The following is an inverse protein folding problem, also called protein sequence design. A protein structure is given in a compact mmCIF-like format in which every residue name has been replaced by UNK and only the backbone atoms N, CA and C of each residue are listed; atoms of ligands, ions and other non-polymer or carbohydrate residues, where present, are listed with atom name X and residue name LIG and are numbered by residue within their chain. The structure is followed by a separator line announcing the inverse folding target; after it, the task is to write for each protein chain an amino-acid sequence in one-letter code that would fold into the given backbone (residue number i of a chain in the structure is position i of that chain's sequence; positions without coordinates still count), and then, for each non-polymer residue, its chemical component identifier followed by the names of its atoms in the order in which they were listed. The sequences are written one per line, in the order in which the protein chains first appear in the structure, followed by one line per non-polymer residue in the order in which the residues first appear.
data_IF_519323097304
#
_entry.id   IF_519323097304
#
_cell.length_a   1.000
_cell.length_b   1.000
_cell.length_c   1.000
_cell.angle_alpha   90.00
_cell.angle_beta   90.00
_cell.angle_gamma   90.00
#
_symmetry.space_group_name_H-M   'P 1'
#
loop_
_entity.id
_entity.type
_entity.pdbx_description
1 polymer ?
#
# COMPACT_ATOMS: atom_id res chain seq x y z
N UNK A 1 13.12 3.63 22.72
CA UNK A 1 13.40 4.23 21.18
C UNK A 1 13.94 3.40 20.37
N UNK A 2 15.50 3.60 20.43
CA UNK A 2 16.70 2.88 19.46
C UNK A 2 16.39 1.47 19.65
N UNK A 3 15.86 0.74 20.99
CA UNK A 3 15.36 -0.65 20.42
C UNK A 3 14.53 -1.01 19.88
N UNK A 4 13.48 -0.40 19.54
CA UNK A 4 12.29 -0.85 18.79
C UNK A 4 12.79 -0.49 17.34
N UNK A 5 13.26 0.53 16.92
CA UNK A 5 13.63 0.99 15.52
C UNK A 5 14.66 -0.23 15.33
N UNK A 6 15.47 -0.91 15.83
CA UNK A 6 16.72 -1.28 15.72
C UNK A 6 16.26 -3.18 15.34
N UNK A 7 14.73 -3.26 16.03
CA UNK A 7 14.26 -4.76 16.18
C UNK A 7 13.38 -4.64 14.71
N UNK A 8 12.72 -3.58 14.42
CA UNK A 8 12.42 -3.06 13.23
C UNK A 8 13.32 -3.56 12.16
N UNK A 9 14.31 -2.96 12.01
CA UNK A 9 15.22 -3.14 10.81
C UNK A 9 15.82 -4.22 11.12
N UNK A 10 15.98 -5.10 11.92
CA UNK A 10 16.87 -6.70 12.06
C UNK A 10 15.26 -8.05 11.77
N UNK A 11 14.16 -7.30 12.52
CA UNK A 11 13.21 -8.49 11.61
C UNK A 11 12.99 -8.13 9.79
N UNK A 12 12.73 -6.99 9.20
CA UNK A 12 12.77 -6.59 8.01
C UNK A 12 13.85 -7.49 7.21
N UNK A 13 15.44 -7.37 8.05
CA UNK A 13 17.06 -7.82 7.41
C UNK A 13 17.02 -9.27 7.32
N UNK A 14 16.20 -9.84 8.50
CA UNK A 14 16.35 -11.41 8.47
C UNK A 14 15.13 -11.55 7.76
N UNK A 15 13.99 -11.15 7.60
CA UNK A 15 13.08 -11.58 6.87
C UNK A 15 13.54 -11.65 5.29
N UNK A 16 14.16 -10.86 5.13
CA UNK A 16 14.24 -10.71 3.79
C UNK A 16 15.60 -11.94 3.38
N UNK A 17 16.55 -11.82 4.26
CA UNK A 17 17.54 -12.79 4.06
C UNK A 17 16.70 -14.66 4.27
N UNK A 18 15.98 -14.77 4.75
CA UNK A 18 15.36 -15.82 5.31
C UNK A 18 14.82 -15.98 4.65
N UNK A 19 13.91 -15.83 3.93
CA UNK A 19 12.97 -15.63 2.23
C UNK A 19 14.03 -15.76 1.24
N UNK A 20 15.30 -15.53 1.30
CA UNK A 20 16.01 -15.42 0.16
C UNK A 20 16.27 -17.34 0.13
N UNK A 21 16.86 -17.20 1.60
CA UNK A 21 17.98 -18.62 1.75
C UNK A 21 16.33 -20.12 1.69
N UNK A 22 15.72 -19.57 2.05
CA UNK A 22 14.70 -20.19 1.32
C UNK A 22 14.33 -20.86 0.39
N UNK A 23 14.21 -19.82 -0.71
CA UNK A 23 14.20 -19.80 -1.97
C UNK A 23 15.50 -21.06 -2.59
N UNK A 24 17.08 -20.79 -2.38
CA UNK A 24 18.42 -20.86 -2.66
C UNK A 24 18.15 -22.22 -1.96
N UNK A 25 17.85 -22.61 -0.90
CA UNK A 25 18.10 -24.02 -0.13
C UNK A 25 16.92 -24.80 -0.22
N UNK A 26 16.25 -24.34 -0.93
CA UNK A 26 14.73 -25.43 -0.69
C UNK A 26 13.99 -25.73 0.72
N UNK A 27 14.47 -24.47 1.81
CA UNK A 27 13.92 -24.75 3.14
C UNK A 27 12.02 -24.95 3.30
N UNK A 28 11.49 -25.50 3.83
CA UNK A 28 10.08 -25.49 3.77
C UNK A 28 9.87 -24.80 4.92
N UNK A 29 8.97 -24.70 4.32
CA UNK A 29 7.90 -22.87 5.15
C UNK A 29 9.16 -21.87 5.27
N UNK A 30 10.41 -22.15 5.34
CA UNK A 30 11.56 -20.40 5.54
C UNK A 30 11.00 -19.34 4.70
N UNK A 31 10.67 -19.22 3.62
CA UNK A 31 9.76 -18.26 2.90
C UNK A 31 8.59 -17.59 3.44
N UNK A 32 7.61 -18.25 3.91
CA UNK A 32 6.11 -17.92 5.20
C UNK A 32 6.59 -17.20 6.33
N UNK A 33 8.11 -18.25 6.88
CA UNK A 33 8.56 -17.64 8.01
C UNK A 33 9.22 -15.97 7.69
N UNK A 34 10.05 -15.78 6.30
CA UNK A 34 10.62 -14.57 6.17
C UNK A 34 9.61 -13.07 5.98
N UNK A 35 8.81 -13.73 5.24
CA UNK A 35 7.05 -12.90 5.13
C UNK A 35 6.76 -12.57 6.09
N UNK A 36 6.33 -13.36 7.04
CA UNK A 36 6.19 -13.18 8.79
C UNK A 36 6.89 -11.78 8.98
N UNK A 37 8.03 -12.57 9.30
CA UNK A 37 9.16 -11.21 9.93
C UNK A 37 9.01 -9.98 9.28
N UNK A 38 8.95 -9.65 7.70
CA UNK A 38 8.77 -8.71 7.28
C UNK A 38 7.91 -7.21 7.35
N UNK A 39 6.56 -8.47 7.39
CA UNK A 39 5.04 -7.80 7.80
C UNK A 39 5.68 -7.30 9.72
N UNK A 40 5.95 -8.36 10.27
CA UNK A 40 6.25 -8.14 11.98
C UNK A 40 7.19 -6.73 11.85
N UNK A 41 8.05 -6.80 11.12
CA UNK A 41 8.98 -5.46 11.22
C UNK A 41 8.28 -4.21 10.69
N UNK A 42 7.58 -4.00 9.60
CA UNK A 42 7.16 -3.19 9.02
C UNK A 42 5.75 -2.36 9.95
N UNK A 43 5.08 -3.43 10.71
CA UNK A 43 3.78 -3.36 11.63
C UNK A 43 4.54 -2.56 13.32
N UNK A 44 5.59 -3.33 13.40
CA UNK A 44 6.16 -2.77 14.66
C UNK A 44 6.64 -0.90 14.32
N UNK A 45 7.40 -0.87 12.81
CA UNK A 45 7.49 0.66 12.57
C UNK A 45 5.97 1.25 12.85
N UNK A 46 4.78 1.50 12.14
CA UNK A 46 3.82 1.18 12.33
C UNK A 46 3.36 1.79 13.74
N UNK A 47 3.41 0.78 14.65
CA UNK A 47 3.21 1.23 16.03
C UNK A 47 3.97 2.26 16.92
N UNK A 48 5.28 2.12 16.46
CA UNK A 48 6.41 3.06 16.99
C UNK A 48 5.88 4.60 16.46
N UNK A 49 5.39 4.36 14.71
CA UNK A 49 5.12 6.17 14.31
C UNK A 49 4.46 6.23 14.82
N UNK A 50 2.97 5.52 15.62
CA UNK A 50 2.15 5.78 16.05
C UNK A 50 2.42 6.25 17.44
N UNK A 51 2.56 5.44 18.35
CA UNK A 51 3.19 5.49 19.76
C UNK A 51 3.45 7.27 20.13
N UNK A 52 4.69 7.61 18.98
CA UNK A 52 5.86 8.25 19.22
C UNK A 52 5.34 9.54 18.47
N UNK A 53 4.48 9.75 17.65
CA UNK A 53 4.59 10.37 16.56
C UNK A 53 5.34 11.04 15.79
N UNK A 54 6.59 10.58 15.63
CA UNK A 54 7.48 10.34 14.85
C UNK A 54 7.75 9.14 14.06
N UNK A 55 8.13 9.53 12.59
CA UNK A 55 8.55 8.59 11.44
C UNK A 55 9.03 7.77 12.64
N UNK A 56 9.53 6.09 11.79
CA UNK A 56 10.46 5.76 12.52
C UNK A 56 11.21 5.05 10.96
N UNK A 57 11.01 5.23 10.21
CA UNK A 57 11.51 5.22 8.58
C UNK A 57 12.13 6.03 8.53
N UNK A 58 13.59 6.67 9.11
CA UNK A 58 14.10 7.76 8.73
C UNK A 58 15.50 7.41 8.04
N UNK A 59 15.19 8.17 6.77
CA UNK A 59 16.37 7.81 5.98
C UNK A 59 17.55 8.88 6.02
N UNK A 60 19.05 8.78 6.02
CA UNK A 60 19.96 10.07 6.45
C UNK A 60 19.55 11.09 5.69
N UNK A 61 19.29 11.13 4.58
CA UNK A 61 18.92 12.14 2.89
C UNK A 61 17.68 13.14 3.92
N UNK A 62 16.80 12.46 5.19
CA UNK A 62 15.70 13.24 5.72
C UNK A 62 15.55 14.20 6.45
N UNK A 63 17.19 14.35 6.53
CA UNK A 63 17.86 15.41 7.90
C UNK A 63 17.23 16.63 8.38
N UNK A 64 16.37 17.16 7.42
CA UNK A 64 15.46 18.18 6.92
C UNK A 64 13.57 18.41 7.19
N UNK A 65 13.27 16.76 7.07
CA UNK A 65 12.00 16.88 7.14
C UNK A 65 11.41 15.95 8.35
N UNK A 66 11.02 16.85 9.30
CA UNK A 66 9.92 16.31 10.65
C UNK A 66 9.19 15.99 10.25
N UNK A 67 8.74 14.89 9.75
CA UNK A 67 7.13 14.06 9.65
C UNK A 67 6.63 14.05 11.30
N UNK A 68 6.58 14.89 12.10
CA UNK A 68 6.01 14.53 13.38
C UNK A 68 4.93 15.28 13.52
N UNK A 69 4.01 14.25 14.63
CA UNK A 69 2.23 14.61 14.65
C UNK A 69 1.51 14.03 13.32
N UNK A 70 0.55 14.62 12.86
CA UNK A 70 -0.33 13.69 12.13
C UNK A 70 0.28 13.37 10.63
N UNK A 71 1.45 13.71 9.99
CA UNK A 71 2.10 12.84 9.44
C UNK A 71 2.67 11.57 9.54
N UNK A 72 3.38 11.83 10.64
CA UNK A 72 3.70 10.33 11.68
C UNK A 72 2.91 9.26 12.06
N UNK A 73 1.42 9.85 12.13
CA UNK A 73 0.02 9.38 12.68
C UNK A 73 -0.25 8.13 10.89
N UNK A 74 -0.40 9.19 10.26
CA UNK A 74 -1.07 8.53 9.13
C UNK A 74 -0.28 7.39 8.36
N UNK A 75 1.43 7.96 8.62
CA UNK A 75 2.09 7.15 8.11
C UNK A 75 2.36 5.64 9.00
N UNK A 76 2.27 5.81 10.10
CA UNK A 76 2.13 4.83 11.05
C UNK A 76 0.75 4.13 11.07
N UNK A 77 -0.20 4.15 10.64
CA UNK A 77 -1.92 3.68 10.14
C UNK A 77 -1.50 2.85 8.90
N UNK A 78 -0.89 3.83 7.53
CA UNK A 78 -0.45 3.05 6.40
C UNK A 78 0.74 1.21 6.85
N UNK A 79 1.32 2.06 7.50
CA UNK A 79 2.77 1.00 7.59
C UNK A 79 1.86 -0.69 8.49
N UNK A 80 0.99 -0.41 9.66
CA UNK A 80 0.06 -1.04 10.39
C UNK A 80 -0.64 -2.43 8.86
N UNK A 81 -1.59 -1.05 8.28
CA UNK A 81 -2.27 -1.94 7.87
C UNK A 81 -1.28 -2.84 6.10
N UNK A 82 -0.43 -2.31 5.76
CA UNK A 82 0.34 -3.21 5.19
C UNK A 82 1.46 -3.85 5.81
N UNK A 83 1.97 -3.96 6.62
CA UNK A 83 2.20 -5.04 7.60
C UNK A 83 1.43 -6.24 7.81
N UNK A 84 0.18 -5.90 8.30
CA UNK A 84 -1.33 -6.65 9.04
C UNK A 84 -1.39 -7.66 7.82
N UNK A 85 -1.68 -7.02 6.21
CA UNK A 85 -1.88 -7.19 4.84
C UNK A 85 -0.77 -8.28 4.77
N UNK A 86 0.53 -8.23 5.03
CA UNK A 86 1.67 -8.92 4.75
C UNK A 86 1.92 -10.21 5.58
N UNK A 87 1.59 -10.31 7.00
CA UNK A 87 1.11 -11.23 7.96
C UNK A 87 0.31 -12.04 7.72
N UNK A 88 -1.11 -11.63 7.20
CA UNK A 88 -1.80 -12.05 6.61
C UNK A 88 -2.06 -13.09 5.56
N UNK A 89 -0.79 -12.72 4.43
CA UNK A 89 -0.46 -13.47 3.50
C UNK A 89 0.52 -14.60 3.66
N UNK A 90 1.09 -14.17 4.53
CA UNK A 90 2.15 -15.20 5.26
C UNK A 90 1.04 -16.50 6.17
N UNK A 91 0.50 -15.77 6.57
CA UNK A 91 -0.75 -17.33 7.30
C UNK A 91 -1.31 -18.12 6.40
N UNK A 92 -1.86 -17.00 5.52
CA UNK A 92 -2.52 -17.73 4.55
C UNK A 92 -1.97 -18.85 3.61
N UNK A 93 -1.11 -18.34 3.12
CA UNK A 93 0.01 -19.33 2.71
C UNK A 93 0.26 -20.76 3.22
N UNK A 94 0.54 -20.50 4.52
CA UNK A 94 1.17 -21.21 5.54
C UNK A 94 0.03 -22.32 5.98
N UNK A 95 -1.27 -21.62 5.78
CA UNK A 95 -2.48 -22.83 5.92
C UNK A 95 -2.77 -22.87 4.73
N UNK A 96 -2.03 -23.04 3.44
CA UNK A 96 -3.19 -23.96 2.10
C UNK A 96 -4.25 -22.35 1.62
N UNK A 97 -4.34 -21.64 2.58
CA UNK A 97 -5.38 -21.02 2.37
C UNK A 97 -5.32 -19.81 1.15
N UNK A 98 -4.14 -20.11 0.18
CA UNK A 98 -3.93 -18.17 -0.49
C UNK A 98 -4.86 -18.52 -1.87
N UNK A 99 -4.86 -20.03 -2.52
CA UNK A 99 -5.73 -19.98 -3.36
C UNK A 99 -6.73 -19.64 -3.67
N UNK A 100 -7.33 -20.27 -2.37
CA UNK A 100 -9.13 -20.17 -2.06
C UNK A 100 -9.33 -18.52 -2.24
N UNK A 101 -8.20 -17.31 -0.84
CA UNK A 101 -8.50 -16.49 -0.60
C UNK A 101 -8.27 -15.49 -2.14
N UNK A 102 -7.53 -15.79 -2.85
CA UNK A 102 -6.85 -14.99 -4.25
C UNK A 102 -8.26 -15.29 -5.00
N UNK A 103 -8.94 -16.46 -5.10
CA UNK A 103 -10.31 -16.46 -5.91
C UNK A 103 -11.52 -15.97 -5.44
N UNK A 104 -11.51 -15.85 -4.06
CA UNK A 104 -12.76 -14.98 -3.19
C UNK A 104 -12.43 -13.61 -3.49
N UNK A 105 -11.08 -12.44 -3.52
CA UNK A 105 -10.56 -11.72 -3.77
C UNK A 105 -10.73 -11.01 -4.98
N UNK A 106 -10.75 -12.03 -5.83
CA UNK A 106 -10.70 -11.85 -7.49
C UNK A 106 -12.03 -11.79 -7.94
N UNK A 107 -12.70 -12.92 -7.42
CA UNK A 107 -14.70 -12.46 -7.18
C UNK A 107 -15.64 -11.26 -6.54
N UNK A 108 -14.81 -10.92 -5.42
CA UNK A 108 -14.69 -9.88 -4.41
C UNK A 108 -13.97 -8.85 -4.10
N UNK A 109 -13.25 -8.23 -5.13
CA UNK A 109 -12.06 -7.29 -5.37
C UNK A 109 -12.80 -6.03 -4.17
N UNK A 110 -13.95 -5.63 -3.42
CA UNK A 110 -14.40 -4.62 -2.85
C UNK A 110 -12.88 -4.39 -1.57
N UNK A 111 -12.54 -5.67 -0.35
CA UNK A 111 -11.93 -5.84 0.14
C UNK A 111 -10.46 -5.05 0.11
N UNK A 112 -9.89 -5.55 -1.25
CA UNK A 112 -8.68 -4.95 -1.82
C UNK A 112 -8.92 -3.36 -2.34
N UNK A 113 -9.86 -3.08 -2.79
CA UNK A 113 -10.14 -1.70 -3.36
C UNK A 113 -10.26 -1.03 -2.29
N UNK A 114 -10.85 -1.49 -0.87
CA UNK A 114 -10.65 -0.14 0.38
C UNK A 114 -9.17 -0.22 0.92
N UNK A 115 -8.45 -1.40 0.92
CA UNK A 115 -7.45 -1.73 1.36
C UNK A 115 -6.00 -0.48 0.40
N UNK A 116 -6.54 -0.67 -0.87
CA UNK A 116 -5.48 0.14 -1.70
C UNK A 116 -6.15 1.45 -1.45
N UNK A 117 -7.03 1.51 -1.90
CA UNK A 117 -7.48 3.23 -1.80
C UNK A 117 -7.38 3.82 -0.55
N UNK A 118 -6.91 2.88 1.02
CA UNK A 118 -6.62 3.55 2.28
C UNK A 118 -5.24 3.55 1.75
N UNK A 119 -4.21 3.41 1.57
CA UNK A 119 -2.98 3.22 0.84
C UNK A 119 -2.79 4.84 0.42
N UNK A 120 -3.37 4.78 -0.87
CA UNK A 120 -3.58 5.61 -1.86
C UNK A 120 -3.99 7.28 -1.25
N UNK A 121 -4.80 7.38 -0.43
CA UNK A 121 -5.39 8.37 0.17
C UNK A 121 -4.60 8.60 1.25
N UNK A 122 -3.59 7.77 2.40
CA UNK A 122 -2.35 7.84 3.10
C UNK A 122 -1.50 8.93 2.51
N UNK A 123 -0.70 7.90 1.01
CA UNK A 123 0.28 8.58 0.57
C UNK A 123 -0.19 10.23 -0.28
N UNK A 124 -1.50 10.28 -0.54
CA UNK A 124 -1.76 11.68 -0.92
C UNK A 124 -1.73 12.51 0.26
N UNK A 125 -2.21 12.03 1.74
CA UNK A 125 -2.48 13.10 2.61
C UNK A 125 -1.05 13.39 2.99
N UNK A 126 0.01 12.65 2.88
CA UNK A 126 1.65 12.32 2.99
C UNK A 126 2.31 13.58 2.11
N UNK A 127 1.99 14.00 0.57
CA UNK A 127 2.22 14.27 -0.21
C UNK A 127 2.02 16.73 0.20
N UNK A 128 0.67 16.11 0.67
CA UNK A 128 0.30 17.40 1.21
C UNK A 128 0.79 18.13 2.51
N UNK A 129 1.24 17.20 3.22
CA UNK A 129 1.96 17.44 4.75
C UNK A 129 3.57 17.74 4.26
N UNK A 130 3.65 17.55 3.21
CA UNK A 130 5.56 17.27 2.95
C UNK A 130 5.60 18.86 2.70
N UNK A 131 6.76 19.74 3.91
CA UNK A 131 6.42 21.07 4.54
C UNK A 131 8.62 20.85 3.79
N UNK A 132 9.08 19.90 3.34
CA UNK A 132 10.58 19.97 3.24
C UNK A 132 10.57 20.87 1.85
N UNK A 133 11.67 22.14 2.24
CA UNK A 133 11.61 23.35 1.05
C UNK A 133 11.90 24.39 1.92
N UNK A 134 13.12 24.98 1.40
CA UNK A 134 13.38 26.45 1.80
C UNK A 134 12.52 27.05 1.17
N UNK A 135 12.26 28.32 2.07
CA UNK A 135 11.20 29.43 1.08
C UNK A 135 11.52 29.56 0.11
N UNK A 136 11.12 30.04 -0.99
CA UNK A 136 11.51 30.39 -1.95
C UNK A 136 10.35 30.83 -2.88
N UNK A 137 9.45 31.80 -3.47
CA UNK A 137 8.11 32.31 -4.54
C UNK A 137 8.07 31.13 -5.24
N UNK A 138 9.41 31.04 -6.69
CA UNK A 138 9.28 30.33 -7.35
C UNK A 138 9.36 28.99 -7.33
N UNK A 139 9.70 28.21 -6.33
CA UNK A 139 9.72 27.09 -5.53
C UNK A 139 8.35 26.75 -4.69
N UNK A 140 7.73 26.97 -4.15
CA UNK A 140 6.79 26.84 -3.79
C UNK A 140 5.62 27.06 -4.85
N UNK A 141 5.67 28.09 -6.26
CA UNK A 141 4.46 27.27 -7.44
C UNK A 141 4.57 26.60 -7.92
N UNK A 142 6.28 26.28 -8.37
CA UNK A 142 6.02 25.28 -9.47
C UNK A 142 6.27 23.86 -8.72
N UNK A 143 7.00 23.56 -7.48
CA UNK A 143 7.00 22.52 -6.90
C UNK A 143 5.89 22.36 -5.89
N UNK A 144 5.68 22.96 -4.93
CA UNK A 144 4.72 22.75 -3.67
C UNK A 144 2.95 22.72 -4.19
N UNK A 145 2.85 23.60 -5.05
CA UNK A 145 1.28 23.69 -5.89
C UNK A 145 0.78 22.78 -5.86
N UNK A 146 1.17 22.03 -7.67
CA UNK A 146 1.44 20.40 -7.74
C UNK A 146 1.59 19.65 -7.21
N UNK A 147 2.38 19.58 -5.88
CA UNK A 147 2.71 18.34 -5.09
C UNK A 147 1.28 17.88 -4.31
N UNK A 148 0.55 19.39 -3.91
CA UNK A 148 -0.89 19.41 -3.10
C UNK A 148 -1.84 19.10 -3.57
N UNK A 149 -1.46 19.45 -5.25
CA UNK A 149 -2.85 19.35 -6.09
C UNK A 149 -2.98 17.85 -6.30
N UNK A 150 -1.55 17.33 -6.63
CA UNK A 150 -2.04 15.56 -6.35
C UNK A 150 -2.35 14.86 -5.36
N UNK A 151 -1.85 15.12 -4.35
CA UNK A 151 -1.89 14.81 -3.17
C UNK A 151 -3.38 15.17 -3.04
N UNK A 152 -4.29 16.30 -3.47
CA UNK A 152 -5.58 15.56 -2.68
C UNK A 152 -6.43 15.04 -4.07
N UNK A 153 -6.16 14.95 -4.74
CA UNK A 153 -6.44 14.53 -6.38
C UNK A 153 -5.78 12.47 -5.84
N UNK A 154 -5.07 12.39 -5.24
CA UNK A 154 -4.94 10.73 -4.75
C UNK A 154 -5.75 10.87 -3.20
N UNK A 155 -6.10 11.73 -2.54
CA UNK A 155 -6.87 11.46 -1.29
C UNK A 155 -8.24 11.10 -1.73
N UNK A 156 -8.94 12.07 -2.97
CA UNK A 156 -10.18 12.07 -3.39
C UNK A 156 -10.52 10.68 -4.02
N UNK A 157 -9.47 10.28 -5.10
CA UNK A 157 -9.59 9.02 -5.85
C UNK A 157 -9.57 7.84 -4.74
N UNK A 158 -8.25 7.57 -3.32
CA UNK A 158 -8.06 7.11 -2.43
C UNK A 158 -9.51 6.59 -1.56
N UNK A 159 -9.97 8.24 -1.71
CA UNK A 159 -11.18 7.64 -0.31
C UNK A 159 -12.56 7.36 -1.42
N UNK A 160 -12.45 7.50 -2.65
CA UNK A 160 -13.82 7.05 -3.65
C UNK A 160 -13.73 5.81 -3.73
N UNK A 161 -12.20 5.53 -4.02
CA UNK A 161 -11.90 3.88 -3.70
C UNK A 161 -12.19 2.90 -2.76
N UNK A 162 -12.40 3.62 -1.67
CA UNK A 162 -12.73 2.64 0.02
C UNK A 162 -13.62 2.87 0.03
N UNK A 163 -14.63 3.81 0.13
CA UNK A 163 -15.91 3.68 -0.19
C UNK A 163 -16.54 2.80 -1.58
N UNK A 164 -16.21 2.60 -2.80
CA UNK A 164 -16.91 2.11 -3.96
C UNK A 164 -16.10 0.24 -2.82
N UNK A 165 -15.29 0.05 -2.13
CA UNK A 165 -14.64 -1.45 -1.89
C UNK A 165 -15.97 -1.75 -0.66
N UNK A 166 -16.37 -0.59 0.28
CA UNK A 166 -16.55 -0.40 1.59
C UNK A 166 -18.51 -1.07 0.73
N UNK A 167 -18.45 -0.61 -0.27
CA UNK A 167 -20.23 -0.75 -0.99
C UNK A 167 -19.96 -2.16 -1.03
N UNK A 168 -19.44 -2.44 -2.60
CA UNK A 168 -18.98 -4.04 -2.50
C UNK A 168 -19.24 -4.73 -1.85
N UNK A 169 -18.57 -4.67 -0.60
CA UNK A 169 -18.54 -5.65 0.46
C UNK A 169 -19.84 -5.86 1.31
N UNK A 170 -20.62 -4.53 1.44
CA UNK A 170 -21.76 -4.51 2.11
C UNK A 170 -23.20 -4.99 1.27
N UNK A 171 -22.96 -4.75 0.57
CA UNK A 171 -23.98 -4.93 -0.69
C UNK A 171 -23.64 -5.11 -2.57
N UNK A 172 -23.07 -6.23 -2.53
CA UNK A 172 -22.99 -6.91 -3.35
C UNK A 172 -23.89 -7.08 -4.39
N UNK A 173 -25.12 -7.64 -4.42
CA UNK A 173 -25.92 -7.51 -5.12
C UNK A 173 -26.79 -6.25 -5.94
N UNK A 174 -26.23 -5.19 -5.26
CA UNK A 174 -26.29 -3.82 -5.36
C UNK A 174 -25.27 -2.93 -6.51
N UNK A 175 -24.06 -3.96 -6.00
CA UNK A 175 -22.96 -3.22 -6.81
C UNK A 175 -22.56 -3.77 -7.95
N UNK A 176 -22.91 -5.09 -8.34
CA UNK A 176 -23.15 -6.04 -9.51
C UNK A 176 -24.17 -5.33 -10.35
N UNK A 177 -25.44 -4.97 -10.05
CA UNK A 177 -26.16 -4.15 -10.88
C UNK A 177 -25.33 -2.51 -11.27
N UNK A 178 -25.00 -2.19 -10.85
CA UNK A 178 -24.72 -0.77 -10.63
C UNK A 178 -23.46 -0.78 -12.10
N UNK A 179 -22.30 -1.84 -11.45
CA UNK A 179 -21.19 -1.91 -12.02
C UNK A 179 -21.21 -2.78 -13.64
N UNK A 180 -21.96 -3.35 -13.88
CA UNK A 180 -22.55 -4.54 -15.21
C UNK A 180 -22.99 -3.08 -15.79
N UNK A 181 -24.05 -2.19 -15.64
CA UNK A 181 -24.42 -0.86 -16.40
C UNK A 181 -23.10 -0.40 -16.86
N UNK A 182 -21.88 -0.01 -15.91
CA UNK A 182 -21.04 0.54 -16.31
C UNK A 182 -20.40 0.22 -17.26
N UNK A 183 -19.85 -1.18 -16.77
CA UNK A 183 -18.89 -2.16 -17.61
C UNK A 183 -19.15 -1.99 -19.18
N UNK A 184 -20.76 -2.02 -19.30
CA UNK A 184 -21.25 -2.34 -20.53
C UNK A 184 -20.96 -0.51 -21.46
N UNK A 185 -21.26 0.50 -20.56
CA UNK A 185 -20.99 1.99 -21.34
C UNK A 185 -18.96 1.81 -21.62
N UNK A 186 -18.60 1.00 -21.26
CA UNK A 186 -17.10 1.50 -20.88
C UNK A 186 -16.67 0.19 -21.92
N UNK A 187 -16.67 0.33 -23.49
CA UNK A 187 -16.08 -0.65 -24.66
C UNK A 187 -14.56 -1.28 -24.19
N UNK A 188 -14.56 -2.36 -23.26
CA UNK A 188 -13.29 -2.31 -22.99
C UNK A 188 -12.53 -3.53 -24.54
N UNK A 189 -13.47 -3.60 -25.53
CA UNK A 189 -12.94 -4.20 -26.94
C UNK A 189 -12.01 -2.67 -27.55
N UNK A 190 -12.61 -1.49 -27.36
CA UNK A 190 -11.46 -0.40 -27.43
C UNK A 190 -10.00 -0.64 -26.80
N UNK A 191 -10.13 -0.62 -25.69
CA UNK A 191 -8.93 -0.95 -25.12
C UNK A 191 -8.14 -2.22 -25.49
N UNK A 192 -9.02 -3.64 -25.70
CA UNK A 192 -7.73 -4.43 -25.77
C UNK A 192 -7.53 -4.41 -27.41
N UNK A 193 -8.26 -3.90 -28.45
CA UNK A 193 -7.99 -3.12 -29.71
C UNK A 193 -7.18 -2.58 -29.49
N UNK A 194 -6.69 -1.54 -28.94
CA UNK A 194 -5.58 -0.61 -28.93
C UNK A 194 -4.00 -1.45 -28.11
N UNK A 195 -4.48 -2.75 -27.16
CA UNK A 195 -3.55 -2.89 -26.61
C UNK A 195 -3.19 -4.59 -27.80
N UNK A 196 -3.88 -4.98 -28.63
CA UNK A 196 -3.59 -5.90 -29.28
C UNK A 196 -2.77 -4.74 -31.05
N UNK A 197 -2.68 -3.69 -31.30
CA UNK A 197 -2.16 -2.82 -31.80
C UNK A 197 -0.79 -2.69 -31.35
N UNK A 198 -0.40 -2.76 -29.88
CA UNK A 198 0.73 -1.92 -29.93
C UNK A 198 1.58 -3.20 -29.63
N UNK A 199 0.97 -4.16 -29.47
CA UNK A 199 1.75 -5.79 -29.04
C UNK A 199 2.00 -6.29 -30.58
N UNK A 200 2.11 -5.54 -31.34
CA UNK A 200 1.94 -5.91 -33.13
C UNK A 200 2.67 -7.16 -33.58
N UNK A 201 2.22 -8.30 -34.48
CA UNK A 201 2.83 -9.63 -34.88
C UNK A 201 4.32 -9.21 -34.85
N UNK A 202 4.78 -10.04 -33.97
CA UNK A 202 6.57 -9.97 -34.10
C UNK A 202 6.34 -11.54 -34.95
N UNK A 203 6.62 -11.02 -36.41
CA UNK A 203 7.32 -12.16 -37.31
C UNK A 203 8.62 -12.54 -37.08
#
# INVERSE_FOLDING_TARGET
MRLLTFLEYCAIVVGIIAMAAAKLFAIPKGFHLGLFLVGAGIALGGLESLATRRMSFRTASDAGANYAGAPAVIWGLMALLVGAAVIASAYLMDAGLWRSTVSYLTRRPGPVMAGLGLVVAGAGALLMFDRSGRRGLWRTLLVRVPKTIVGLVLVVVGLAAVGLGVWEWLNPKAFDRVARGSWERFDLRAVERFWKSLSGPHR
#
